data_IF_383156410741
#
_entry.id   IF_383156410741
#
_cell.length_a   1.000
_cell.length_b   1.000
_cell.length_c   1.000
_cell.angle_alpha   90.00
_cell.angle_beta   90.00
_cell.angle_gamma   90.00
#
_symmetry.space_group_name_H-M   'P 1'
#
loop_
_entity.id
_entity.type
_entity.pdbx_description
1 polymer ?
#
# COMPACT_ATOMS: atom_id res chain seq x y z
N UNK A 1 16.34 -11.96 8.98
CA UNK A 1 15.12 -12.67 8.17
C UNK A 1 15.31 -12.13 6.77
N UNK A 2 14.91 -12.77 5.81
CA UNK A 2 15.05 -12.40 4.59
C UNK A 2 13.23 -11.93 4.29
N UNK A 3 13.30 -11.02 3.64
CA UNK A 3 11.35 -10.66 2.96
C UNK A 3 11.48 -11.50 1.66
N UNK A 4 10.62 -12.46 1.66
CA UNK A 4 10.13 -12.96 0.88
C UNK A 4 8.72 -12.86 0.02
N UNK A 5 7.67 -11.88 0.71
CA UNK A 5 6.25 -11.91 0.43
C UNK A 5 6.16 -10.58 0.61
N UNK A 6 5.15 -9.57 0.65
CA UNK A 6 4.00 -8.78 0.62
C UNK A 6 3.87 -9.10 2.50
N UNK A 7 3.27 -9.78 2.66
CA UNK A 7 2.38 -10.83 3.73
C UNK A 7 3.90 -10.34 4.86
N UNK A 8 4.86 -11.11 4.38
CA UNK A 8 6.10 -10.83 5.39
C UNK A 8 6.59 -9.49 5.78
N UNK A 9 6.26 -8.97 4.83
CA UNK A 9 6.82 -7.29 4.97
C UNK A 9 5.88 -6.58 5.46
N UNK A 10 4.53 -6.63 5.90
CA UNK A 10 3.56 -6.07 6.42
C UNK A 10 3.65 -6.58 7.87
N UNK A 11 4.15 -8.10 8.43
CA UNK A 11 4.06 -8.53 9.64
C UNK A 11 5.13 -7.59 10.46
N UNK A 12 6.45 -7.85 9.52
CA UNK A 12 7.89 -7.44 9.93
C UNK A 12 7.30 -5.41 10.29
N UNK A 13 6.24 -5.12 9.67
CA UNK A 13 6.89 -3.56 9.65
C UNK A 13 5.34 -3.32 10.80
N UNK A 14 4.43 -4.52 10.76
CA UNK A 14 3.56 -4.12 12.25
C UNK A 14 4.63 -3.91 13.73
N UNK A 15 5.12 -5.40 13.38
CA UNK A 15 6.17 -5.39 14.81
C UNK A 15 7.39 -4.20 14.90
N UNK A 16 7.72 -3.60 13.67
CA UNK A 16 8.77 -2.51 13.95
C UNK A 16 8.07 -1.57 14.43
N UNK A 17 6.70 -0.98 13.72
CA UNK A 17 5.99 0.43 14.07
C UNK A 17 5.51 0.04 15.35
N UNK A 18 5.24 -0.99 16.58
CA UNK A 18 5.01 -1.13 17.71
C UNK A 18 5.94 -0.66 18.73
N UNK A 19 6.93 -1.44 18.36
CA UNK A 19 7.98 -0.89 19.21
C UNK A 19 9.20 -0.07 18.90
N UNK A 20 8.49 0.86 18.21
CA UNK A 20 8.86 2.27 17.42
C UNK A 20 10.73 2.11 17.64
N UNK A 21 10.95 1.55 16.32
CA UNK A 21 12.72 1.09 15.96
C UNK A 21 12.48 1.56 14.50
N UNK A 22 12.67 3.02 14.80
CA UNK A 22 12.45 3.92 13.48
C UNK A 22 13.12 3.60 12.12
N UNK A 23 14.78 2.80 12.49
CA UNK A 23 15.46 2.64 11.28
C UNK A 23 15.14 0.77 11.01
N UNK A 24 14.02 0.17 11.44
CA UNK A 24 13.38 -1.00 10.88
C UNK A 24 12.31 0.20 10.19
N UNK A 25 11.68 0.70 10.84
CA UNK A 25 10.14 1.00 9.81
C UNK A 25 10.92 1.48 8.30
N UNK A 26 12.15 2.10 8.57
CA UNK A 26 12.91 2.91 7.41
C UNK A 26 13.20 1.62 6.33
N UNK A 27 13.52 0.39 6.85
CA UNK A 27 14.24 -0.28 6.43
C UNK A 27 13.25 -1.25 5.85
N UNK A 28 11.93 -1.25 6.17
CA UNK A 28 10.70 -2.39 6.11
C UNK A 28 10.20 -1.27 4.33
N UNK A 29 10.38 0.30 5.14
CA UNK A 29 9.78 0.98 3.72
C UNK A 29 10.30 0.81 2.46
N UNK A 30 11.26 0.95 2.45
CA UNK A 30 12.79 -0.19 1.42
C UNK A 30 12.78 -0.75 0.66
N UNK A 31 12.30 -2.34 1.63
CA UNK A 31 12.11 -3.59 1.40
C UNK A 31 10.13 -3.29 0.21
N UNK A 32 9.52 -2.63 0.91
CA UNK A 32 8.15 -3.13 0.74
C UNK A 32 7.66 -2.15 -0.54
N UNK A 33 8.57 -0.94 -0.97
CA UNK A 33 8.13 -0.59 -2.50
C UNK A 33 8.46 -1.36 -3.81
N UNK A 34 9.45 -1.51 -3.88
CA UNK A 34 9.54 -3.06 -4.71
C UNK A 34 8.61 -3.66 -4.72
N UNK A 35 8.10 -4.69 -3.96
CA UNK A 35 7.39 -5.47 -4.00
C UNK A 35 5.66 -4.68 -4.78
N UNK A 36 5.37 -3.97 -3.77
CA UNK A 36 4.36 -2.80 -4.37
C UNK A 36 4.11 -2.27 -5.62
N UNK A 37 5.35 -2.08 -6.07
CA UNK A 37 5.45 -2.35 -7.66
C UNK A 37 5.07 -3.37 -8.30
N UNK A 38 5.21 -3.97 -8.49
CA UNK A 38 5.31 -5.53 -8.15
C UNK A 38 4.22 -6.16 -8.06
N UNK A 39 3.30 -5.67 -7.31
CA UNK A 39 1.84 -6.03 -7.19
C UNK A 39 0.82 -6.07 -8.10
N UNK A 40 0.22 -7.09 -8.35
CA UNK A 40 -1.03 -6.97 -9.52
C UNK A 40 -2.08 -6.36 -9.17
N UNK A 41 -2.85 -6.06 -8.17
CA UNK A 41 -3.86 -5.63 -8.22
C UNK A 41 -3.44 -3.80 -7.23
N UNK A 42 -3.46 -3.01 -7.95
CA UNK A 42 -3.37 -1.27 -7.82
C UNK A 42 -3.86 -1.42 -6.71
N UNK A 43 -5.22 -1.69 -6.37
CA UNK A 43 -6.11 -1.23 -5.57
C UNK A 43 -5.33 -1.70 -4.08
N UNK A 44 -4.46 -2.99 -4.15
CA UNK A 44 -4.26 -3.81 -2.79
C UNK A 44 -2.75 -2.91 -2.72
N UNK A 45 -2.17 -2.46 -3.54
CA UNK A 45 -0.93 -1.69 -3.83
C UNK A 45 -1.26 -0.44 -2.79
N UNK A 46 -1.98 0.47 -3.66
CA UNK A 46 -2.65 1.67 -3.15
C UNK A 46 -3.03 1.56 -1.58
N UNK A 47 -4.11 0.59 -0.85
CA UNK A 47 -4.35 0.65 0.22
C UNK A 47 -2.63 0.14 1.45
N UNK A 48 -2.08 -0.58 0.65
CA UNK A 48 -0.31 -0.46 1.59
C UNK A 48 0.01 0.58 1.45
N UNK A 49 -0.05 1.28 0.58
CA UNK A 49 1.03 2.39 0.71
C UNK A 49 0.25 3.18 1.48
N UNK A 50 -0.76 3.40 1.57
CA UNK A 50 -1.98 4.31 3.01
C UNK A 50 -1.71 4.27 4.02
N UNK A 51 -1.59 2.81 4.30
CA UNK A 51 -1.05 2.35 5.62
C UNK A 51 -0.05 2.13 6.22
N UNK A 52 1.11 2.73 5.40
CA UNK A 52 2.29 2.46 5.69
C UNK A 52 2.78 3.97 5.24
N UNK A 53 1.79 4.91 4.63
CA UNK A 53 2.48 6.53 4.39
C UNK A 53 3.43 6.32 3.82
N UNK A 54 3.68 5.62 2.17
CA UNK A 54 4.35 5.43 1.33
C UNK A 54 4.08 6.25 0.44
N UNK A 55 4.76 7.39 0.13
CA UNK A 55 3.44 8.23 -0.70
C UNK A 55 3.95 8.16 -2.06
N UNK A 56 5.23 7.92 -2.71
CA UNK A 56 5.99 7.51 -3.89
C UNK A 56 5.14 6.14 -4.52
N UNK A 57 4.95 5.00 -3.16
CA UNK A 57 4.39 3.80 -3.86
C UNK A 57 2.73 3.80 -3.98
N UNK A 58 2.33 5.20 -3.14
CA UNK A 58 0.68 5.61 -3.01
C UNK A 58 0.14 6.35 -4.87
N UNK A 59 0.94 7.10 -4.89
CA UNK A 59 1.27 7.74 -6.41
C UNK A 59 1.05 6.68 -7.69
N UNK A 60 1.96 5.76 -7.82
CA UNK A 60 2.45 4.77 -8.66
C UNK A 60 1.08 4.02 -8.75
N UNK A 61 0.54 3.18 -7.53
CA UNK A 61 -0.70 2.46 -7.41
C UNK A 61 -1.97 3.08 -7.64
N UNK A 62 -2.00 4.63 -7.76
CA UNK A 62 -2.88 5.40 -8.06
C UNK A 62 -2.96 5.61 -9.36
N UNK A 63 -2.32 5.85 -10.12
CA UNK A 63 -2.44 6.23 -11.79
C UNK A 63 -2.29 4.41 -12.62
N UNK A 64 -2.32 3.86 -11.82
CA UNK A 64 -2.25 1.98 -12.25
C UNK A 64 -4.21 2.06 -12.08
N UNK A 65 -4.61 2.27 -11.03
CA UNK A 65 -6.05 2.33 -10.43
C UNK A 65 -6.92 2.69 -12.25
N UNK A 66 -7.71 1.60 -12.03
CA UNK A 66 -8.85 1.42 -12.53
C UNK A 66 -10.22 1.07 -12.10
N UNK A 67 -11.84 1.80 -11.96
CA UNK A 67 -12.59 1.40 -10.92
C UNK A 67 -13.55 -0.19 -11.80
N UNK A 68 -13.68 -0.89 -11.39
CA UNK A 68 -14.76 -2.05 -11.69
C UNK A 68 -13.41 -2.88 -12.30
N UNK A 69 -12.48 -2.69 -11.94
CA UNK A 69 -11.31 -4.40 -12.31
C UNK A 69 -10.95 -5.02 -11.34
N UNK A 70 -11.83 -5.06 -10.26
CA UNK A 70 -11.72 -5.97 -9.15
C UNK A 70 -13.02 -6.41 -8.47
N UNK A 71 -13.17 -7.51 -8.45
CA UNK A 71 -14.51 -8.64 -8.34
C UNK A 71 -14.48 -8.37 -6.60
N UNK A 72 -13.37 -8.81 -6.13
CA UNK A 72 -13.35 -8.46 -4.87
C UNK A 72 -12.17 -8.08 -3.63
N UNK A 73 -12.98 -6.87 -3.31
CA UNK A 73 -12.42 -5.65 -2.65
C UNK A 73 -11.19 -6.00 -1.33
N UNK A 74 -9.67 -5.72 -1.93
CA UNK A 74 -8.85 -6.54 -1.01
C UNK A 74 -8.73 -6.13 0.69
N UNK A 75 -8.87 -6.88 1.34
CA UNK A 75 -9.12 -6.77 2.90
C UNK A 75 -8.17 -5.96 3.44
N UNK A 76 -6.84 -5.06 3.04
CA UNK A 76 -5.79 -3.80 3.21
C UNK A 76 -6.91 -2.46 2.69
N UNK A 77 -8.11 -2.82 2.15
CA UNK A 77 -8.89 -1.09 2.27
C UNK A 77 -9.51 -0.89 3.69
N UNK A 78 -9.33 -1.92 4.47
CA UNK A 78 -10.12 -1.82 6.17
C UNK A 78 -8.95 -0.78 6.60
N UNK A 79 -7.64 -0.49 6.30
CA UNK A 79 -7.00 0.42 6.82
C UNK A 79 -7.39 2.11 6.17
N UNK A 80 -7.70 2.10 5.19
CA UNK A 80 -8.10 3.34 4.28
C UNK A 80 -9.24 3.92 4.76
N UNK A 81 -9.62 4.89 5.09
CA UNK A 81 -10.94 6.10 5.02
C UNK A 81 -11.64 6.31 3.84
N UNK A 82 -12.97 6.38 4.26
CA UNK A 82 -13.94 6.54 3.09
C UNK A 82 -13.43 7.97 2.00
N UNK A 83 -12.79 9.26 2.90
CA UNK A 83 -12.33 10.51 2.54
C UNK A 83 -11.38 9.66 1.11
N UNK A 84 -10.00 9.29 2.11
CA UNK A 84 -9.14 9.08 0.77
C UNK A 84 -9.59 8.20 -0.20
N UNK A 85 -10.33 7.06 0.01
CA UNK A 85 -10.97 6.19 -1.42
C UNK A 85 -11.38 7.10 -2.15
N UNK A 86 -12.43 8.01 -1.21
CA UNK A 86 -13.11 8.99 -2.53
C UNK A 86 -12.26 9.77 -3.46
N UNK A 87 -11.19 10.50 -2.88
CA UNK A 87 -9.83 10.72 -3.84
C UNK A 87 -8.86 10.24 -4.42
N UNK A 88 -8.91 8.63 -4.26
CA UNK A 88 -8.53 7.86 -5.27
C UNK A 88 -9.17 7.93 -6.52
N UNK A 89 -10.59 8.12 -6.62
CA UNK A 89 -11.79 7.58 -7.57
C UNK A 89 -11.47 9.19 -8.12
N UNK A 90 -11.82 10.39 -7.73
CA UNK A 90 -11.65 11.42 -7.94
C UNK A 90 -10.48 11.83 -9.20
N UNK A 91 -9.22 11.54 -8.51
CA UNK A 91 -8.14 11.60 -9.31
C UNK A 91 -8.48 10.60 -10.59
N UNK A 92 -8.76 9.70 -10.73
CA UNK A 92 -9.39 8.91 -12.24
C UNK A 92 -10.24 9.85 -12.64
N UNK A 93 -10.96 10.25 -12.28
CA UNK A 93 -12.24 10.72 -12.73
C UNK A 93 -11.57 12.23 -13.97
N UNK A 94 -10.77 13.00 -13.22
CA UNK A 94 -10.31 13.91 -14.39
C UNK A 94 -9.37 13.41 -15.58
N UNK A 95 -8.96 12.21 -15.81
CA UNK A 95 -8.56 11.77 -16.71
C UNK A 95 -9.72 11.45 -18.20
#
# INVERSE_FOLDING_TARGET
ASVTSIEHAQKLFGVADKFDVKRAVELLRAVLTPFLAAERNPLRSWAIAVRYGLEEARGAAAERFRPGTFSDPPKELAYVNALQYFQLLKAYDTY
#
